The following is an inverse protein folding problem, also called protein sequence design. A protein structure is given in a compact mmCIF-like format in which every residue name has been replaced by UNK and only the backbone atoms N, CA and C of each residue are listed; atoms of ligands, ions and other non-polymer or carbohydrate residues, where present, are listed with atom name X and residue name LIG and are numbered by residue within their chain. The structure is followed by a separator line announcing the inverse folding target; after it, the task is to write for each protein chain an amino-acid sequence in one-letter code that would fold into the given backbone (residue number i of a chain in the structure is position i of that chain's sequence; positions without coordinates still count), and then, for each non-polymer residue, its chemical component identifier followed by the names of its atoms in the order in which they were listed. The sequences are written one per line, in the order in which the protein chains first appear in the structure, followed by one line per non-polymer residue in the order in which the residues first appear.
data_IF_488135382861
#
_entry.id   IF_488135382861
#
_cell.length_a   1.000
_cell.length_b   1.000
_cell.length_c   1.000
_cell.angle_alpha   90.00
_cell.angle_beta   90.00
_cell.angle_gamma   90.00
#
_symmetry.space_group_name_H-M   'P 1'
#
loop_
_entity.id
_entity.type
_entity.pdbx_description
1 polymer ?
#
# COMPACT_ATOMS: atom_id res chain seq x y z
N UNK A 1 35.28 41.09 -34.84
CA UNK A 1 34.18 40.18 -35.92
C UNK A 1 34.79 38.78 -34.54
N UNK A 2 34.33 38.45 -34.37
CA UNK A 2 34.63 37.31 -32.79
C UNK A 2 34.02 35.51 -33.92
N UNK A 3 34.80 34.73 -33.70
CA UNK A 3 34.08 33.43 -34.87
C UNK A 3 32.30 33.11 -33.84
N UNK A 4 31.83 33.27 -35.06
CA UNK A 4 30.07 32.39 -34.85
C UNK A 4 30.01 30.91 -34.19
N UNK A 5 30.63 30.17 -34.14
CA UNK A 5 30.94 29.17 -34.03
C UNK A 5 31.41 28.55 -32.46
N UNK A 6 31.96 28.90 -31.66
CA UNK A 6 31.42 29.01 -30.16
C UNK A 6 30.44 28.94 -29.09
N UNK A 7 29.47 30.11 -30.10
CA UNK A 7 28.25 30.11 -29.31
C UNK A 7 27.34 29.10 -29.52
N UNK A 8 27.90 27.85 -30.46
CA UNK A 8 26.73 27.03 -31.18
C UNK A 8 27.24 25.64 -30.08
N UNK A 9 28.43 25.48 -29.61
CA UNK A 9 28.84 24.35 -28.74
C UNK A 9 28.15 25.15 -27.31
N UNK A 10 27.67 25.52 -26.78
CA UNK A 10 27.44 25.79 -25.42
C UNK A 10 25.83 25.31 -25.47
N UNK A 11 25.26 26.17 -26.35
CA UNK A 11 24.02 25.51 -26.82
C UNK A 11 23.86 24.37 -26.32
N UNK A 12 24.45 23.34 -27.13
CA UNK A 12 24.24 21.93 -27.64
C UNK A 12 24.44 21.47 -26.06
N UNK A 13 26.04 22.04 -25.14
CA UNK A 13 26.16 21.51 -24.20
C UNK A 13 25.13 21.54 -22.75
N UNK A 14 24.61 22.38 -23.11
CA UNK A 14 23.42 22.86 -21.92
C UNK A 14 22.01 22.22 -21.98
N UNK A 15 21.70 22.26 -23.33
CA UNK A 15 20.88 21.06 -24.01
C UNK A 15 21.04 19.59 -23.83
N UNK A 16 22.14 19.17 -24.12
CA UNK A 16 22.34 17.80 -23.59
C UNK A 16 22.96 17.86 -22.14
N UNK A 17 22.88 18.66 -21.28
CA UNK A 17 23.28 18.24 -19.75
C UNK A 17 21.21 18.99 -19.42
N UNK A 18 20.53 19.16 -19.87
CA UNK A 18 19.01 19.55 -19.22
C UNK A 18 18.25 18.31 -19.86
N UNK A 19 18.36 17.74 -21.32
CA UNK A 19 17.58 16.61 -21.49
C UNK A 19 18.68 14.98 -20.63
N UNK A 20 19.94 14.79 -20.28
CA UNK A 20 20.44 14.13 -19.30
C UNK A 20 19.75 14.19 -17.65
N UNK A 21 19.79 15.77 -17.11
CA UNK A 21 18.96 16.23 -15.85
C UNK A 21 17.39 15.95 -15.92
N UNK A 22 16.35 15.79 -17.17
CA UNK A 22 15.49 15.41 -17.03
C UNK A 22 15.24 13.99 -17.49
N UNK A 23 16.03 13.41 -18.11
CA UNK A 23 16.14 11.87 -18.34
C UNK A 23 16.52 11.35 -16.71
N UNK A 24 17.27 11.61 -15.55
CA UNK A 24 17.55 11.22 -14.74
C UNK A 24 16.28 11.77 -13.60
N UNK A 25 15.58 12.55 -13.71
CA UNK A 25 14.40 13.23 -13.23
C UNK A 25 13.12 12.11 -13.13
N UNK A 26 13.54 11.14 -13.86
CA UNK A 26 12.35 10.17 -14.81
C UNK A 26 12.67 9.09 -14.93
N UNK A 27 13.98 8.81 -14.15
CA UNK A 27 14.17 6.83 -14.28
C UNK A 27 13.16 6.86 -12.95
N UNK A 28 12.29 6.18 -13.25
CA UNK A 28 11.11 5.64 -12.38
C UNK A 28 12.01 4.45 -11.46
N UNK A 29 11.71 4.68 -9.97
CA UNK A 29 12.22 4.20 -8.85
C UNK A 29 11.60 3.14 -8.22
N UNK A 30 11.35 2.32 -9.42
CA UNK A 30 10.61 1.02 -9.81
C UNK A 30 11.39 -0.03 -10.25
N UNK A 31 11.32 -0.72 -9.24
CA UNK A 31 11.97 -2.32 -8.81
C UNK A 31 11.48 -3.45 -9.39
N UNK A 32 11.78 -4.07 -9.77
CA UNK A 32 10.70 -5.42 -10.07
C UNK A 32 11.85 -6.40 -9.91
N UNK A 33 10.84 -7.70 -9.20
CA UNK A 33 11.06 -9.04 -8.39
C UNK A 33 11.08 -9.85 -8.94
N UNK A 34 11.31 -11.17 -9.41
CA UNK A 34 10.70 -12.16 -9.51
C UNK A 34 10.89 -12.94 -8.63
N UNK A 35 11.20 -12.78 -7.21
CA UNK A 35 10.78 -13.38 -6.45
C UNK A 35 9.72 -13.31 -5.95
N UNK A 36 8.89 -15.00 -5.88
CA UNK A 36 7.33 -14.98 -5.42
C UNK A 36 7.28 -15.07 -4.15
N UNK A 37 6.04 -14.19 -3.50
CA UNK A 37 6.11 -13.90 -2.12
C UNK A 37 4.45 -13.85 -1.76
N UNK A 38 4.11 -13.93 -0.99
CA UNK A 38 2.49 -13.14 -0.35
C UNK A 38 2.41 -11.73 -0.41
N UNK A 39 1.25 -11.84 -0.42
CA UNK A 39 1.00 -10.39 -0.83
C UNK A 39 1.57 -9.40 0.78
N UNK A 40 1.60 -9.62 1.72
CA UNK A 40 2.40 -9.23 3.13
C UNK A 40 3.81 -9.35 3.10
N UNK A 41 4.09 -10.19 2.43
CA UNK A 41 5.87 -10.35 2.39
C UNK A 41 6.36 -9.31 1.15
N UNK A 42 5.69 -9.38 0.00
CA UNK A 42 6.03 -8.34 -0.83
C UNK A 42 5.64 -7.18 -0.28
N UNK A 43 5.03 -6.58 0.32
CA UNK A 43 5.13 -5.35 0.76
C UNK A 43 6.07 -5.19 1.88
N UNK A 44 6.73 -6.39 2.93
CA UNK A 44 7.74 -6.28 3.92
C UNK A 44 8.88 -6.02 2.92
N UNK A 45 8.89 -6.66 1.48
CA UNK A 45 10.15 -7.18 0.94
C UNK A 45 10.62 -5.44 0.33
N UNK A 46 9.46 -4.47 0.05
CA UNK A 46 9.55 -3.43 -0.17
C UNK A 46 10.16 -2.40 0.24
N UNK A 47 9.49 -2.62 1.42
CA UNK A 47 10.00 -1.70 2.87
C UNK A 47 11.35 -1.75 3.30
N UNK A 48 11.87 -3.34 3.34
CA UNK A 48 13.50 -3.32 4.14
C UNK A 48 14.12 -2.88 2.43
N UNK A 49 13.90 -2.95 1.52
CA UNK A 49 14.72 -2.66 0.13
C UNK A 49 14.65 -1.13 0.31
N UNK A 50 13.40 -0.29 0.74
CA UNK A 50 13.37 0.99 0.82
C UNK A 50 14.26 1.60 2.12
N UNK A 51 14.71 0.90 3.18
CA UNK A 51 15.37 1.24 4.37
C UNK A 51 16.88 0.77 4.06
N UNK A 52 17.25 0.06 3.40
CA UNK A 52 18.22 0.25 2.47
C UNK A 52 18.78 0.85 1.95
N UNK A 53 18.09 2.10 1.15
CA UNK A 53 18.38 3.05 0.50
C UNK A 53 18.14 4.69 1.10
N UNK A 54 17.92 4.24 2.39
CA UNK A 54 17.06 5.85 2.69
C UNK A 54 16.33 6.21 2.48
N UNK A 55 15.12 5.03 2.19
CA UNK A 55 13.95 5.75 1.31
C UNK A 55 12.91 4.89 1.86
N UNK A 56 11.48 5.19 2.00
CA UNK A 56 10.99 4.48 1.96
C UNK A 56 10.32 3.25 1.14
N UNK A 57 10.32 1.91 1.16
CA UNK A 57 9.51 0.96 -0.38
C UNK A 57 8.07 0.72 -0.16
N UNK A 58 7.75 0.88 -1.22
CA UNK A 58 6.26 0.19 -1.54
C UNK A 58 5.49 -0.83 -2.41
N UNK A 59 5.17 -1.88 -2.44
CA UNK A 59 4.78 -2.34 -3.49
C UNK A 59 3.82 -1.51 -4.31
N UNK A 60 3.94 -2.02 -5.71
CA UNK A 60 3.81 -0.40 -6.95
C UNK A 60 1.72 -0.39 -6.81
N UNK A 61 1.58 0.94 -6.51
CA UNK A 61 0.13 1.24 -6.32
C UNK A 61 -0.10 1.69 -7.91
N UNK A 62 -0.33 2.79 -7.92
CA UNK A 62 -1.01 3.56 -9.06
C UNK A 62 -0.24 3.65 -9.92
N UNK A 63 1.36 3.39 -9.89
CA UNK A 63 1.90 3.63 -10.27
C UNK A 63 2.44 2.46 -11.25
N UNK A 64 1.06 1.66 -11.44
CA UNK A 64 1.58 0.61 -12.16
C UNK A 64 1.18 1.25 -13.66
N UNK A 65 0.14 1.80 -14.01
CA UNK A 65 -0.06 2.78 -14.86
C UNK A 65 1.14 2.91 -16.06
N UNK A 66 2.09 3.38 -15.26
CA UNK A 66 3.14 3.61 -16.27
C UNK A 66 3.76 2.33 -16.46
N UNK A 67 4.02 1.06 -15.93
CA UNK A 67 4.63 0.55 -16.13
C UNK A 67 4.44 -0.33 -17.45
N UNK A 68 2.72 -0.12 -18.22
CA UNK A 68 2.28 -0.70 -19.65
C UNK A 68 3.57 0.25 -20.27
N UNK A 69 3.84 1.13 -20.51
CA UNK A 69 4.70 1.60 -21.69
C UNK A 69 6.17 1.15 -21.64
N UNK A 70 6.48 0.30 -20.38
CA UNK A 70 8.33 0.12 -20.18
C UNK A 70 8.48 -1.42 -20.58
N UNK A 71 7.59 -2.58 -20.67
CA UNK A 71 7.59 -3.84 -20.90
C UNK A 71 6.58 -4.60 -20.72
N UNK A 72 6.03 -5.77 -21.17
CA UNK A 72 5.55 -7.00 -20.93
C UNK A 72 5.88 -7.48 -20.00
N UNK A 73 5.22 -7.85 -18.99
CA UNK A 73 5.95 -8.87 -17.88
C UNK A 73 5.94 -10.29 -18.16
N UNK A 74 6.93 -11.11 -17.52
CA UNK A 74 6.59 -12.44 -17.68
C UNK A 74 5.83 -13.41 -16.81
N UNK A 75 5.34 -12.58 -15.89
CA UNK A 75 4.46 -13.05 -14.61
C UNK A 75 3.51 -12.24 -14.24
N UNK A 76 2.87 -12.75 -13.07
CA UNK A 76 1.27 -12.12 -12.84
C UNK A 76 2.31 -11.54 -11.43
N UNK A 77 1.87 -10.09 -11.40
CA UNK A 77 2.86 -9.14 -10.64
C UNK A 77 1.25 -8.68 -9.27
N UNK A 78 1.71 -8.91 -8.26
CA UNK A 78 1.51 -8.21 -7.06
C UNK A 78 0.73 -6.71 -7.51
N UNK A 79 -0.45 -6.29 -6.73
CA UNK A 79 -0.58 -4.77 -7.24
C UNK A 79 -0.79 -4.79 -5.75
N UNK A 80 -0.33 -3.18 -5.23
CA UNK A 80 -1.34 -2.56 -3.68
C UNK A 80 -2.76 -1.49 -4.70
N UNK A 81 -3.45 -2.74 -4.86
CA UNK A 81 -5.10 -2.25 -4.96
C UNK A 81 -5.76 -3.44 -4.39
N UNK A 82 -6.47 -2.98 -3.28
CA UNK A 82 -7.11 -4.06 -2.47
C UNK A 82 -8.23 -3.98 -2.08
N UNK A 83 -9.59 -4.94 -1.37
CA UNK A 83 -10.72 -4.25 -0.83
C UNK A 83 -10.24 -4.25 0.79
N UNK A 84 -9.48 -4.78 1.35
CA UNK A 84 -9.61 -5.62 2.69
C UNK A 84 -9.98 -4.72 3.78
N UNK A 85 -10.30 -3.75 3.47
CA UNK A 85 -11.41 -2.60 4.41
C UNK A 85 -12.97 -2.62 4.49
N UNK A 86 -13.17 -3.56 3.52
CA UNK A 86 -14.85 -4.14 3.08
C UNK A 86 -15.03 -5.50 3.81
N UNK A 87 -15.94 -5.36 4.55
CA UNK A 87 -16.68 -7.06 4.92
C UNK A 87 -17.52 -7.47 3.75
N UNK A 88 -18.33 -7.02 3.34
CA UNK A 88 -18.96 -7.05 1.66
C UNK A 88 -18.64 -7.43 0.58
N UNK A 89 -19.04 -8.05 -0.14
CA UNK A 89 -18.48 -8.09 -1.83
C UNK A 89 -18.60 -6.42 -1.94
N UNK A 90 -17.57 -5.81 -2.39
CA UNK A 90 -17.88 -4.30 -3.57
C UNK A 90 -18.85 -5.11 -4.70
N UNK A 91 -19.97 -4.92 -4.93
CA UNK A 91 -20.84 -4.56 -5.61
C UNK A 91 -20.46 -3.98 -7.35
N UNK A 92 -19.43 -3.68 -7.03
CA UNK A 92 -18.61 -2.68 -8.45
C UNK A 92 -17.39 -2.09 -8.08
N UNK A 93 -16.66 -1.52 -8.75
CA UNK A 93 -15.08 -0.97 -8.28
C UNK A 93 -15.05 -0.14 -7.10
N UNK A 94 -16.45 0.47 -6.72
CA UNK A 94 -16.45 0.75 -5.35
C UNK A 94 -16.13 0.04 -4.67
N UNK A 95 -14.97 0.41 -3.48
CA UNK A 95 -14.51 0.15 -2.24
C UNK A 95 -13.17 -0.62 -2.41
N UNK A 96 -12.50 -0.41 -3.77
CA UNK A 96 -11.29 -0.76 -3.96
C UNK A 96 -10.54 1.02 -4.01
N UNK A 97 -8.97 0.31 -3.20
CA UNK A 97 -8.63 1.35 -3.12
C UNK A 97 -7.32 0.89 -2.80
N UNK A 98 -6.12 2.29 -3.56
CA UNK A 98 -4.90 2.06 -3.29
C UNK A 98 -4.34 1.81 -2.05
N UNK A 99 -3.00 1.30 -1.87
CA UNK A 99 -2.65 1.54 -0.06
C UNK A 99 -1.67 2.33 -0.19
N UNK A 100 -1.08 2.81 -0.95
CA UNK A 100 -0.43 3.79 -1.01
C UNK A 100 -1.05 5.30 -1.40
N UNK A 101 -2.31 5.59 -1.20
CA UNK A 101 -3.38 6.45 -1.12
C UNK A 101 -4.41 6.25 -0.14
N UNK A 102 -4.62 7.78 0.49
CA UNK A 102 -5.50 8.05 1.54
C UNK A 102 -6.72 8.83 1.24
N UNK A 103 -6.61 8.98 -0.48
CA UNK A 103 -7.95 9.89 -1.03
C UNK A 103 -8.40 8.70 -1.90
N UNK A 104 -10.15 8.31 -0.78
CA UNK A 104 -11.26 7.79 -1.63
C UNK A 104 -11.88 8.26 -2.71
N UNK A 105 -11.25 9.25 -3.20
CA UNK A 105 -11.70 10.33 -4.28
C UNK A 105 -11.48 9.83 -5.59
N UNK A 106 -10.36 8.42 -5.83
CA UNK A 106 -9.57 8.19 -6.82
C UNK A 106 -10.56 7.15 -7.95
N UNK A 107 -11.64 6.85 -7.16
CA UNK A 107 -12.83 5.73 -7.87
C UNK A 107 -12.85 6.23 -9.68
N UNK A 108 -12.80 7.02 -9.76
CA UNK A 108 -13.86 7.83 -10.73
C UNK A 108 -13.02 7.32 -12.33
N UNK A 109 -11.18 8.20 -11.80
CA UNK A 109 -10.26 8.17 -12.80
C UNK A 109 -10.20 6.31 -13.55
N UNK A 110 -10.08 5.91 -11.99
CA UNK A 110 -9.60 4.34 -12.32
C UNK A 110 -10.72 3.39 -12.78
N UNK A 111 -11.92 3.47 -12.40
CA UNK A 111 -12.96 2.59 -13.13
C UNK A 111 -13.10 2.52 -14.80
N UNK A 112 -12.34 3.16 -15.18
CA UNK A 112 -11.91 3.38 -16.95
C UNK A 112 -10.64 2.53 -17.30
N UNK A 113 -9.83 2.34 -16.28
CA UNK A 113 -8.91 1.61 -16.63
C UNK A 113 -9.04 0.70 -15.78
N UNK A 114 -9.90 0.14 -15.06
CA UNK A 114 -9.90 -1.36 -14.43
C UNK A 114 -11.07 -2.08 -14.98
N UNK A 115 -11.20 -2.73 -15.84
CA UNK A 115 -12.59 -3.52 -15.87
C UNK A 115 -12.36 -5.03 -15.57
N UNK A 116 -12.20 -4.73 -13.92
CA UNK A 116 -12.40 -6.12 -12.86
C UNK A 116 -13.92 -6.06 -12.95
N UNK A 117 -13.89 -7.77 -13.70
CA UNK A 117 -14.98 -8.45 -13.60
C UNK A 117 -14.60 -9.33 -11.96
N UNK A 118 -15.31 -9.19 -11.10
CA UNK A 118 -14.71 -9.74 -9.77
C UNK A 118 -15.43 -11.15 -10.08
N UNK A 119 -14.78 -12.02 -10.58
CA UNK A 119 -15.13 -13.52 -10.70
C UNK A 119 -15.87 -13.94 -9.05
N UNK A 120 -14.88 -13.78 -8.40
CA UNK A 120 -15.05 -13.98 -7.02
C UNK A 120 -15.67 -13.45 -5.86
N UNK A 121 -16.46 -13.82 -5.27
CA UNK A 121 -17.32 -13.09 -4.13
C UNK A 121 -16.37 -12.43 -2.79
N UNK A 122 -15.21 -13.37 -2.24
CA UNK A 122 -14.55 -13.24 -1.16
C UNK A 122 -13.24 -12.88 -2.07
N UNK A 123 -13.01 -12.37 -2.85
CA UNK A 123 -11.38 -11.51 -3.59
C UNK A 123 -11.41 -10.25 -3.01
N UNK A 124 -10.13 -10.06 -2.15
CA UNK A 124 -9.88 -8.56 -1.63
C UNK A 124 -8.59 -8.33 -2.21
N UNK A 125 -7.66 -8.80 -2.90
CA UNK A 125 -6.43 -8.52 -3.29
C UNK A 125 -6.30 -8.88 -4.84
N UNK A 126 -5.39 -7.80 -5.33
CA UNK A 126 -5.62 -7.74 -6.92
C UNK A 126 -4.01 -8.09 -7.35
N UNK A 127 -3.61 -8.18 -8.75
CA UNK A 127 -2.61 -8.59 -9.75
C UNK A 127 -2.90 -8.44 -10.99
N UNK A 128 -1.78 -8.03 -11.81
CA UNK A 128 -1.56 -7.66 -12.65
C UNK A 128 -1.02 -9.05 -13.67
N UNK A 129 -1.74 -9.23 -14.78
CA UNK A 129 -1.32 -10.97 -15.58
C UNK A 129 -0.40 -10.11 -16.21
N UNK A 130 -0.01 -10.96 -17.00
CA UNK A 130 1.18 -10.93 -18.09
C UNK A 130 0.17 -10.56 -19.54
N UNK A 131 -1.38 -10.99 -19.36
CA UNK A 131 -2.03 -10.15 -20.35
C UNK A 131 -2.38 -8.94 -20.27
N UNK A 132 -1.83 -8.20 -19.34
CA UNK A 132 -1.96 -6.67 -19.10
C UNK A 132 -3.61 -6.73 -18.48
N UNK A 133 -4.05 -7.63 -18.16
CA UNK A 133 -4.97 -7.27 -17.30
C UNK A 133 -5.32 -7.53 -15.79
N UNK A 134 -5.81 -6.93 -15.01
CA UNK A 134 -5.90 -6.63 -13.50
C UNK A 134 -7.37 -7.99 -12.89
N UNK A 135 -6.56 -9.10 -12.63
CA UNK A 135 -7.45 -9.80 -12.18
C UNK A 135 -7.73 -9.58 -10.50
N UNK A 136 -8.60 -10.30 -9.60
CA UNK A 136 -8.78 -10.48 -8.03
C UNK A 136 -8.55 -11.78 -7.57
N UNK A 137 -7.94 -11.84 -6.17
CA UNK A 137 -7.65 -13.45 -5.89
C UNK A 137 -8.56 -12.81 -4.25
N UNK A 138 -8.34 -14.29 -3.81
CA UNK A 138 -8.97 -14.19 -1.87
C UNK A 138 -7.11 -13.44 -1.52
N UNK A 139 -7.69 -13.40 -0.36
CA UNK A 139 -6.42 -13.07 0.40
C UNK A 139 -5.41 -14.31 1.36
N UNK A 140 -5.35 -15.31 0.42
CA UNK A 140 -4.86 -16.27 0.79
C UNK A 140 -3.18 -16.35 0.59
N UNK A 141 -3.16 -17.53 0.63
CA UNK A 141 -1.36 -18.16 0.74
C UNK A 141 -0.83 -17.92 -0.84
N UNK A 142 -1.66 -17.18 -1.88
CA UNK A 142 -0.72 -17.37 -3.26
C UNK A 142 0.86 -16.17 -3.17
N UNK A 143 1.35 -16.67 -4.03
CA UNK A 143 2.88 -16.43 -4.41
C UNK A 143 3.01 -15.76 -5.71
N UNK A 144 3.15 -14.09 -5.69
CA UNK A 144 3.53 -13.49 -6.92
C UNK A 144 4.37 -12.76 -6.64
N UNK A 145 5.07 -12.55 -8.08
CA UNK A 145 6.42 -11.52 -7.96
C UNK A 145 5.55 -10.33 -8.25
N UNK A 146 6.32 -9.05 -7.72
CA UNK A 146 5.92 -7.84 -7.45
C UNK A 146 7.14 -6.85 -7.80
N UNK A 147 6.46 -5.83 -8.34
CA UNK A 147 7.35 -4.36 -8.05
C UNK A 147 7.50 -3.49 -6.64
N UNK A 148 8.47 -3.11 -6.73
CA UNK A 148 8.80 -1.81 -5.57
C UNK A 148 8.74 -0.40 -5.92
N UNK A 149 8.26 0.34 -5.22
CA UNK A 149 8.21 1.95 -5.84
C UNK A 149 9.22 2.37 -4.72
N UNK A 150 10.27 3.29 -4.78
CA UNK A 150 10.70 4.09 -3.60
C UNK A 150 10.33 5.61 -3.58
N UNK A 151 10.12 6.06 -2.54
CA UNK A 151 9.92 7.82 -1.55
C UNK A 151 10.82 8.05 -0.79
N UNK A 152 11.53 9.22 -1.00
CA UNK A 152 12.08 9.67 0.59
C UNK A 152 11.88 9.61 1.50
N UNK A 153 12.63 9.15 2.66
CA UNK A 153 12.12 9.52 3.90
C UNK A 153 11.58 10.84 3.97
N UNK A 154 10.72 11.52 3.91
CA UNK A 154 10.81 13.24 4.64
C UNK A 154 11.50 13.32 5.84
N UNK A 155 12.34 14.20 5.65
CA UNK A 155 13.02 14.73 6.77
C UNK A 155 12.44 15.74 7.56
N UNK A 156 10.92 14.68 8.37
CA UNK A 156 10.21 14.86 9.44
C UNK A 156 11.50 15.46 10.70
N UNK A 157 11.78 16.70 11.15
CA UNK A 157 12.83 16.25 11.77
C UNK A 157 12.47 15.54 12.94
N UNK A 158 13.89 15.08 13.83
CA UNK A 158 13.20 14.44 14.96
C UNK A 158 12.28 14.51 16.29
N UNK A 159 11.77 15.33 16.03
CA UNK A 159 10.81 15.89 16.80
C UNK A 159 9.40 14.87 16.69
N UNK A 160 9.11 14.21 17.53
CA UNK A 160 8.34 13.06 17.90
C UNK A 160 6.92 14.40 17.89
N UNK A 161 6.21 14.52 16.35
CA UNK A 161 4.95 15.13 15.82
C UNK A 161 3.55 14.73 16.74
N UNK A 162 2.87 15.19 17.66
CA UNK A 162 1.83 14.74 18.43
C UNK A 162 0.99 14.04 17.26
N UNK A 163 0.77 13.03 16.87
CA UNK A 163 -0.15 12.13 15.83
C UNK A 163 -1.34 11.60 16.40
N UNK A 164 -2.74 12.00 16.12
CA UNK A 164 -3.80 12.01 16.57
C UNK A 164 -4.55 10.72 16.10
N UNK A 165 -5.00 10.10 16.87
CA UNK A 165 -5.58 8.39 16.20
C UNK A 165 -7.30 8.83 16.40
N UNK A 166 -8.44 8.50 15.71
CA UNK A 166 -9.24 8.83 15.97
C UNK A 166 -9.83 7.53 15.64
N UNK A 167 -10.89 7.61 16.74
CA UNK A 167 -11.88 5.70 16.91
C UNK A 167 -12.71 5.58 15.68
N UNK A 168 -12.84 4.82 14.88
CA UNK A 168 -13.34 4.55 13.41
C UNK A 168 -15.48 4.15 14.03
N UNK A 169 -16.20 4.63 14.16
CA UNK A 169 -17.30 4.83 15.15
C UNK A 169 -17.90 4.69 13.54
N UNK A 170 -17.70 4.76 12.49
CA UNK A 170 -18.53 4.81 11.43
C UNK A 170 -18.97 3.49 11.04
N UNK A 171 -17.51 2.19 11.79
CA UNK A 171 -17.95 0.56 11.67
C UNK A 171 -18.72 0.31 13.04
N UNK A 172 -19.96 -0.64 12.86
CA UNK A 172 -20.45 -1.64 13.60
C UNK A 172 -19.58 -2.61 13.88
N UNK A 173 -19.73 -3.43 15.24
CA UNK A 173 -19.39 -4.31 15.55
C UNK A 173 -18.95 -5.74 14.16
N UNK A 174 -20.62 -5.64 13.78
CA UNK A 174 -20.46 -6.62 12.87
C UNK A 174 -19.87 -6.26 10.90
N UNK A 175 -18.51 -5.07 11.46
CA UNK A 175 -17.89 -4.53 10.10
C UNK A 175 -16.71 -4.45 10.37
N UNK A 176 -16.03 -4.66 11.58
CA UNK A 176 -14.77 -5.18 11.32
C UNK A 176 -13.77 -5.97 11.30
N UNK A 177 -14.73 -7.09 10.89
CA UNK A 177 -14.05 -8.76 10.55
C UNK A 177 -14.38 -9.06 8.95
N UNK A 178 -14.05 -10.02 8.34
CA UNK A 178 -14.08 -10.82 7.18
C UNK A 178 -15.01 -11.81 8.09
N UNK A 179 -16.01 -12.29 6.80
CA UNK A 179 -16.86 -13.14 7.02
C UNK A 179 -16.24 -14.70 6.80
N UNK A 180 -14.97 -14.67 6.37
CA UNK A 180 -14.50 -16.42 5.67
C UNK A 180 -13.64 -15.91 6.38
N UNK A 181 -12.54 -17.19 6.73
CA UNK A 181 -11.47 -17.44 7.60
C UNK A 181 -10.26 -17.29 6.60
N UNK A 182 -10.50 -17.26 5.14
CA UNK A 182 -9.61 -17.07 4.12
C UNK A 182 -8.94 -15.75 3.77
N UNK A 183 -9.59 -14.69 4.11
CA UNK A 183 -9.08 -13.08 4.29
C UNK A 183 -8.12 -13.21 4.99
N UNK A 184 -6.97 -12.30 5.00
CA UNK A 184 -6.40 -12.17 6.09
C UNK A 184 -5.56 -10.63 5.82
N UNK A 185 -5.22 -9.62 6.51
CA UNK A 185 -4.35 -8.26 6.15
C UNK A 185 -3.24 -8.46 6.47
N UNK A 186 -2.11 -7.46 6.58
CA UNK A 186 -0.56 -7.79 7.24
C UNK A 186 -1.00 -6.38 8.70
N UNK A 187 -0.87 -7.94 9.58
CA UNK A 187 -1.07 -7.07 10.88
C UNK A 187 0.45 -7.45 11.63
N UNK A 188 0.72 -6.58 12.62
CA UNK A 188 1.46 -7.01 14.17
C UNK A 188 0.51 -7.15 15.32
N UNK A 189 1.02 -7.80 15.91
CA UNK A 189 0.51 -8.28 17.21
C UNK A 189 0.85 -7.85 17.95
N UNK A 190 0.06 -7.72 19.64
CA UNK A 190 1.34 -7.44 21.01
C UNK A 190 -0.12 -7.91 21.33
N UNK A 191 -0.29 -8.38 22.67
CA UNK A 191 -1.40 -9.07 24.08
C UNK A 191 -0.73 -8.34 25.19
N UNK A 192 -1.70 -8.63 26.09
CA UNK A 192 -1.33 -7.51 27.44
C UNK A 192 -0.77 -6.00 27.44
N UNK A 193 -1.37 -5.49 26.72
CA UNK A 193 -0.69 -4.59 26.27
C UNK A 193 -2.16 -3.12 26.61
N UNK A 194 -1.63 -1.69 27.18
CA UNK A 194 -2.45 -1.03 27.28
C UNK A 194 -3.19 -0.48 25.69
N UNK A 195 -3.97 0.70 25.70
CA UNK A 195 -4.41 1.28 24.93
C UNK A 195 -3.22 2.26 24.46
N UNK A 196 -2.79 2.50 25.22
CA UNK A 196 -1.62 3.91 24.72
C UNK A 196 -0.67 3.31 24.27
N UNK A 197 -0.37 1.93 24.82
CA UNK A 197 1.07 1.18 24.05
C UNK A 197 0.66 0.90 22.43
N UNK A 198 -0.69 0.02 22.63
CA UNK A 198 -0.72 -0.24 21.45
C UNK A 198 -1.03 1.39 20.00
N UNK A 199 -1.23 2.51 20.31
CA UNK A 199 -1.12 3.31 19.89
C UNK A 199 0.09 3.56 19.55
N UNK A 200 0.97 4.03 20.77
CA UNK A 200 2.78 4.05 20.71
C UNK A 200 3.44 2.94 19.44
N UNK A 201 3.04 1.76 19.41
CA UNK A 201 3.63 0.68 18.65
C UNK A 201 3.59 0.79 17.26
N UNK A 202 1.84 1.12 16.68
CA UNK A 202 1.88 1.58 15.61
C UNK A 202 2.14 3.05 14.97
N UNK A 203 2.51 4.11 16.08
CA UNK A 203 3.22 5.63 15.90
C UNK A 203 4.11 5.74 15.44
N UNK A 204 4.90 4.20 15.74
CA UNK A 204 6.70 4.18 16.08
C UNK A 204 6.76 3.56 14.71
N UNK A 205 5.78 2.52 14.30
CA UNK A 205 5.82 1.88 13.22
C UNK A 205 5.23 2.55 11.94
N UNK A 206 6.56 2.87 10.82
CA UNK A 206 6.02 3.89 10.04
C UNK A 206 5.01 3.45 8.48
N UNK A 207 5.07 1.71 8.80
CA UNK A 207 4.10 1.19 8.30
C UNK A 207 2.84 1.06 8.80
N UNK A 208 2.52 1.16 9.87
CA UNK A 208 0.96 0.87 10.27
C UNK A 208 0.26 1.83 9.88
N UNK A 209 -0.74 1.98 9.71
CA UNK A 209 -1.68 2.08 9.18
C UNK A 209 -3.33 2.75 10.31
N UNK A 210 -3.41 1.59 10.90
CA UNK A 210 -4.74 1.87 11.80
C UNK A 210 -4.18 0.25 12.28
N UNK A 211 -4.91 0.52 13.96
CA UNK A 211 -4.77 -0.06 14.98
C UNK A 211 -6.25 -1.00 15.27
N UNK A 212 -6.51 -1.85 16.09
CA UNK A 212 -7.67 -2.09 16.74
C UNK A 212 -7.11 -2.73 18.21
N UNK A 213 -8.19 -2.47 19.05
CA UNK A 213 -7.61 -2.50 20.36
C UNK A 213 -8.89 -3.75 20.81
N UNK A 214 -8.44 -4.52 21.74
CA UNK A 214 -9.78 -5.18 22.14
C UNK A 214 -9.53 -5.24 24.00
N UNK A 215 -10.42 -4.37 24.23
CA UNK A 215 -10.59 -4.07 25.76
C UNK A 215 -11.01 -4.97 26.87
N UNK A 216 -11.46 -5.75 26.50
CA UNK A 216 -11.33 -7.30 27.17
C UNK A 216 -9.91 -7.80 27.09
N UNK A 217 -9.61 -8.45 26.16
CA UNK A 217 -8.16 -9.23 26.18
C UNK A 217 -6.84 -8.04 26.75
N UNK A 218 -6.87 -7.28 26.57
CA UNK A 218 -5.82 -6.27 25.96
C UNK A 218 -5.12 -6.67 24.98
N UNK A 219 -5.47 -7.27 23.67
CA UNK A 219 -4.89 -7.49 22.53
C UNK A 219 -5.19 -6.79 21.72
N UNK A 220 -3.69 -6.46 21.28
CA UNK A 220 -3.60 -4.92 19.90
C UNK A 220 -3.20 -5.95 18.73
N UNK A 221 -3.72 -5.16 17.96
CA UNK A 221 -3.74 -5.66 16.03
C UNK A 221 -3.98 -4.80 15.43
N UNK A 222 -2.16 -4.38 14.84
CA UNK A 222 -2.19 -3.14 13.91
C UNK A 222 -1.70 -3.32 12.47
N UNK A 223 -2.45 -2.91 11.58
CA UNK A 223 -2.26 -3.29 10.65
C UNK A 223 -1.36 -2.63 9.70
N UNK A 224 -0.74 -3.24 8.98
CA UNK A 224 0.60 -2.76 8.26
C UNK A 224 0.10 -3.08 7.01
N UNK A 225 1.38 -1.72 6.43
CA UNK A 225 1.02 -1.21 4.48
C UNK A 225 0.08 -0.65 4.58
N UNK A 226 -1.20 -1.38 4.59
CA UNK A 226 -2.24 -1.23 3.79
C UNK A 226 -3.48 -1.32 4.93
N UNK A 227 -4.73 -0.55 5.36
CA UNK A 227 -5.82 -1.13 5.73
C UNK A 227 -6.24 -2.12 5.81
N UNK A 228 -6.81 -2.91 6.69
CA UNK A 228 -7.66 -4.34 6.69
C UNK A 228 -8.16 -4.24 7.95
N UNK A 229 -9.64 -5.17 7.91
CA UNK A 229 -10.29 -5.81 8.52
C UNK A 229 -9.50 -6.92 9.24
N UNK A 230 -10.11 -7.31 10.58
CA UNK A 230 -9.73 -8.04 10.97
C UNK A 230 -9.59 -9.87 10.70
N UNK A 231 -8.82 -10.43 10.92
CA UNK A 231 -9.62 -11.70 10.38
C UNK A 231 -10.60 -12.41 11.21
N UNK A 232 -11.60 -13.54 10.50
CA UNK A 232 -12.89 -14.18 11.42
C UNK A 232 -12.06 -14.65 13.13
N UNK A 233 -10.72 -15.34 13.18
CA UNK A 233 -10.41 -15.63 14.01
C UNK A 233 -10.05 -14.79 15.25
N UNK A 234 -9.74 -13.54 14.75
CA UNK A 234 -9.32 -12.56 16.00
C UNK A 234 -10.83 -11.72 16.48
N UNK A 235 -11.69 -11.67 15.88
CA UNK A 235 -13.34 -11.83 15.98
C UNK A 235 -14.30 -12.34 16.41
N UNK A 236 -14.32 -13.66 16.63
CA UNK A 236 -14.95 -14.45 17.46
C UNK A 236 -14.43 -14.63 18.75
N UNK A 237 -13.11 -14.38 19.21
CA UNK A 237 -12.72 -13.83 20.57
C UNK A 237 -13.21 -12.45 21.00
N UNK A 238 -13.90 -12.29 21.60
CA UNK A 238 -14.31 -11.65 22.15
C UNK A 238 -14.78 -9.94 20.97
N UNK A 239 -15.50 -10.35 20.35
CA UNK A 239 -16.16 -9.63 19.31
C UNK A 239 -16.44 -7.70 19.48
N UNK A 240 -16.90 -7.85 20.84
CA UNK A 240 -18.04 -6.32 21.37
C UNK A 240 -17.39 -5.79 21.96
N UNK A 241 -15.79 -6.45 22.08
CA UNK A 241 -14.63 -5.59 23.07
C UNK A 241 -13.80 -4.81 21.97
N UNK A 242 -13.60 -5.22 20.54
CA UNK A 242 -12.64 -4.42 20.14
C UNK A 242 -13.08 -3.35 18.99
N UNK A 243 -12.28 -2.18 19.19
CA UNK A 243 -12.01 -0.79 19.17
C UNK A 243 -10.96 -0.53 17.91
N UNK A 244 -11.54 -0.44 16.95
CA UNK A 244 -10.63 0.26 15.12
C UNK A 244 -10.40 2.01 15.64
N UNK A 245 -8.89 2.44 15.51
CA UNK A 245 -8.92 3.46 15.47
C UNK A 245 -7.98 3.67 14.11
N UNK A 246 -8.17 5.14 13.16
CA UNK A 246 -7.77 5.42 11.91
C UNK A 246 -6.52 5.88 12.16
N UNK A 247 -5.59 6.36 11.49
CA UNK A 247 -4.79 7.19 11.35
C UNK A 247 -4.65 8.25 10.34
N UNK A 248 -5.36 9.28 10.72
CA UNK A 248 -5.87 9.98 9.64
C UNK A 248 -4.17 11.02 8.62
N UNK A 249 -3.26 11.32 9.86
CA UNK A 249 -2.51 12.02 9.45
C UNK A 249 -1.55 10.98 9.24
N UNK A 250 -1.25 9.60 8.46
CA UNK A 250 -0.17 9.12 7.99
C UNK A 250 0.14 9.74 6.63
N UNK A 251 1.42 9.86 6.45
CA UNK A 251 2.29 10.73 5.28
C UNK A 251 3.27 9.40 5.31
N UNK A 252 3.58 8.95 4.43
CA UNK A 252 4.74 7.92 4.37
C UNK A 252 5.33 8.38 2.86
#
# INVERSE_FOLDING_TARGET
MLPRFEQIIFAAVFLFQFIIATFQLFATNNEYHHKNLSFCDAHRECFIRGQLSNTIGYMIGREYLKLGVLKPFTSDIWLNYHALLHRNRPRKVKGWIFGDTVDEFSDDIFQQYVNIKPYCTACRLSFYTTNSLIKTIRAGHDRKTFACTYRPVSKITSEILPERFLSDHKRGPNQMSFYDQENNGCFGESNNVTLIECAMRCHLNVMCRSFYFNTKSAACRYTLYIDSLLSLSDWEDNADYWIRFNRPMWMA
#
